data_IF_238407449938
#
_entry.id   IF_238407449938
#
_cell.length_a   1.000
_cell.length_b   1.000
_cell.length_c   1.000
_cell.angle_alpha   90.00
_cell.angle_beta   90.00
_cell.angle_gamma   90.00
#
_symmetry.space_group_name_H-M   'P 1'
#
loop_
_entity.id
_entity.type
_entity.pdbx_description
1 polymer ?
#
# COMPACT_ATOMS: atom_id res chain seq x y z
N UNK A 1 -2.96 10.39 27.76
CA UNK A 1 -1.77 9.44 27.59
C UNK A 1 -0.27 9.55 26.78
N UNK A 2 0.46 8.96 27.63
CA UNK A 2 2.37 9.30 27.22
C UNK A 2 2.28 8.04 26.22
N UNK A 3 3.55 9.16 25.43
CA UNK A 3 4.16 8.39 23.69
C UNK A 3 4.66 6.92 24.28
N UNK A 4 4.45 6.03 23.35
CA UNK A 4 5.08 4.74 23.52
C UNK A 4 6.12 4.58 22.30
N UNK A 5 7.05 4.20 22.60
CA UNK A 5 8.53 3.92 21.84
C UNK A 5 8.39 2.42 21.80
N UNK A 6 8.58 2.37 20.14
CA UNK A 6 9.06 1.07 19.71
C UNK A 6 9.90 1.15 18.72
N UNK A 7 10.98 -0.27 18.54
CA UNK A 7 11.99 -0.37 17.73
C UNK A 7 12.37 -1.23 17.64
N UNK A 8 13.55 -1.11 16.48
CA UNK A 8 13.85 -2.41 15.48
C UNK A 8 12.90 -3.40 15.31
N UNK A 9 13.08 -4.49 15.24
CA UNK A 9 12.12 -5.34 14.28
C UNK A 9 11.00 -5.81 14.74
N UNK A 10 10.62 -5.25 16.32
CA UNK A 10 9.22 -4.82 16.64
C UNK A 10 8.12 -3.80 15.87
N UNK A 11 8.76 -3.09 15.74
CA UNK A 11 8.59 -1.82 15.01
C UNK A 11 8.17 -2.20 13.43
N UNK A 12 9.00 -2.53 12.73
CA UNK A 12 9.06 -3.31 11.96
C UNK A 12 8.04 -3.99 11.09
N UNK A 13 7.75 -5.08 12.46
CA UNK A 13 6.60 -6.21 12.22
C UNK A 13 5.63 -6.15 12.35
N UNK A 14 5.54 -4.95 13.31
CA UNK A 14 3.79 -4.50 13.49
C UNK A 14 3.87 -3.53 12.38
N UNK A 15 4.15 -2.85 11.81
CA UNK A 15 4.01 -1.32 10.50
C UNK A 15 3.75 -2.69 9.18
N UNK A 16 4.21 -3.70 8.81
CA UNK A 16 4.06 -4.86 7.98
C UNK A 16 2.94 -5.73 8.20
N UNK A 17 2.57 -6.11 9.50
CA UNK A 17 0.88 -6.29 9.73
C UNK A 17 0.00 -5.93 9.03
N UNK A 18 -0.13 -4.39 9.81
CA UNK A 18 -0.75 -3.35 9.05
C UNK A 18 -0.86 -2.93 7.43
N UNK A 19 0.41 -2.86 6.77
CA UNK A 19 0.43 -2.75 5.24
C UNK A 19 -0.40 -3.97 4.88
N UNK A 20 -0.04 -5.50 5.91
CA UNK A 20 -0.43 -6.63 4.80
C UNK A 20 -1.97 -6.57 5.15
N UNK A 21 -2.71 -6.24 6.22
CA UNK A 21 -4.30 -6.24 6.47
C UNK A 21 -4.59 -5.27 5.27
N UNK A 22 -3.96 -4.24 4.93
CA UNK A 22 -4.67 -2.80 4.30
C UNK A 22 -4.66 -3.74 2.95
N UNK A 23 -3.97 -4.06 2.33
CA UNK A 23 -3.36 -4.57 0.86
C UNK A 23 -4.33 -5.70 0.71
N UNK A 24 -4.36 -6.36 1.41
CA UNK A 24 -5.44 -7.67 1.41
C UNK A 24 -6.73 -7.44 1.17
N UNK A 25 -7.08 -6.79 2.14
CA UNK A 25 -8.77 -6.00 1.66
C UNK A 25 -8.99 -5.54 0.29
N UNK A 26 -7.60 -4.38 -0.26
CA UNK A 26 -7.61 -3.56 -1.04
C UNK A 26 -7.43 -4.62 -2.32
N UNK A 27 -6.79 -5.55 -2.42
CA UNK A 27 -5.64 -6.40 -3.10
C UNK A 27 -7.39 -7.57 -3.94
N UNK A 28 -8.24 -7.61 -2.74
CA UNK A 28 -9.05 -8.25 -3.35
C UNK A 28 -10.24 -8.08 -4.61
N UNK A 29 -10.15 -5.98 -5.13
CA UNK A 29 -10.75 -5.79 -6.03
C UNK A 29 -10.35 -5.08 -6.87
N UNK A 30 -8.77 -6.05 -7.29
CA UNK A 30 -8.21 -5.87 -8.52
C UNK A 30 -8.73 -6.56 -10.21
N UNK A 31 -8.64 -5.76 -10.35
CA UNK A 31 -8.76 -6.28 -12.34
C UNK A 31 -10.16 -6.79 -12.51
N UNK A 32 -10.95 -7.03 -13.96
CA UNK A 32 -12.05 -7.64 -14.41
C UNK A 32 -12.85 -8.39 -13.78
N UNK A 33 -12.18 -9.34 -12.75
CA UNK A 33 -12.47 -10.09 -12.22
C UNK A 33 -12.37 -10.01 -10.38
N UNK A 34 -12.20 -8.92 -9.82
CA UNK A 34 -12.59 -8.45 -8.66
C UNK A 34 -13.76 -8.37 -7.92
N UNK A 35 -12.93 -9.01 -6.85
CA UNK A 35 -14.39 -9.25 -6.11
C UNK A 35 -15.19 -8.26 -5.25
N UNK A 36 -16.22 -8.21 -4.39
CA UNK A 36 -16.79 -7.13 -3.91
C UNK A 36 -15.97 -7.35 -2.70
N UNK A 37 -15.67 -5.83 -1.78
CA UNK A 37 -16.04 -5.74 -0.54
C UNK A 37 -17.26 -5.08 -0.52
N UNK A 38 -17.59 -5.96 1.02
CA UNK A 38 -18.96 -5.13 1.71
C UNK A 38 -18.46 -4.11 2.95
N UNK A 39 -18.62 -3.12 3.07
CA UNK A 39 -18.35 -2.20 3.65
C UNK A 39 -19.40 -1.72 5.14
N UNK A 40 -19.53 -2.08 6.53
CA UNK A 40 -20.81 -2.00 7.11
C UNK A 40 -20.40 -0.22 6.97
N UNK A 41 -22.13 0.20 7.44
CA UNK A 41 -22.79 1.17 7.74
C UNK A 41 -23.33 1.37 9.32
N UNK A 42 -23.05 2.53 9.73
CA UNK A 42 -23.91 2.58 11.45
C UNK A 42 -25.20 2.62 11.22
N UNK A 43 -25.78 3.03 10.13
CA UNK A 43 -27.56 3.67 10.00
C UNK A 43 -27.43 2.69 8.82
N UNK A 44 -28.58 1.98 8.08
CA UNK A 44 -29.22 1.49 6.70
C UNK A 44 -28.10 0.37 6.11
N UNK A 45 -28.31 -0.09 4.89
CA UNK A 45 -27.76 -1.14 4.26
C UNK A 45 -26.30 -0.90 4.10
N UNK A 46 -25.44 -1.89 4.40
CA UNK A 46 -23.84 -1.79 4.19
C UNK A 46 -23.78 -1.45 2.85
N UNK A 47 -22.27 -1.10 2.33
CA UNK A 47 -22.22 -0.67 1.14
C UNK A 47 -21.26 -1.57 0.55
N UNK A 48 -21.67 -2.07 -1.25
CA UNK A 48 -20.70 -3.30 -1.97
C UNK A 48 -20.35 -2.72 -2.88
N UNK A 49 -18.88 -2.66 -2.72
CA UNK A 49 -18.19 -1.60 -3.40
C UNK A 49 -16.73 -2.71 -4.26
N UNK A 50 -16.29 -2.44 -5.25
CA UNK A 50 -14.97 -2.68 -5.89
C UNK A 50 -14.21 -1.65 -5.98
N UNK A 51 -14.15 -0.71 -5.63
CA UNK A 51 -13.05 0.49 -5.70
C UNK A 51 -12.15 0.69 -4.17
N UNK A 52 -10.74 0.16 -5.21
CA UNK A 52 -9.98 -0.16 -3.69
C UNK A 52 -10.22 0.60 -2.54
N UNK A 53 -10.10 2.10 -3.10
CA UNK A 53 -10.04 3.60 -2.77
C UNK A 53 -10.90 3.69 -1.30
N UNK A 54 -12.25 3.55 -2.45
CA UNK A 54 -12.84 3.44 -0.69
C UNK A 54 -12.95 2.19 0.27
N UNK A 55 -12.57 1.24 -0.07
CA UNK A 55 -12.24 -0.05 0.43
C UNK A 55 -10.86 0.55 1.83
N UNK A 56 -10.13 1.22 1.22
CA UNK A 56 -8.77 1.57 1.88
C UNK A 56 -9.28 2.59 2.70
N UNK A 57 -10.02 3.29 2.50
CA UNK A 57 -10.24 4.76 3.48
C UNK A 57 -11.10 4.09 4.81
N UNK A 58 -11.65 3.05 4.54
CA UNK A 58 -12.07 2.68 5.59
C UNK A 58 -11.78 1.19 6.46
N UNK A 59 -10.23 1.22 6.63
CA UNK A 59 -9.65 0.49 7.39
C UNK A 59 -9.06 1.27 8.78
N UNK A 60 -9.08 1.00 9.39
CA UNK A 60 -8.63 1.48 10.73
C UNK A 60 -8.24 0.36 11.61
N UNK A 61 -7.28 0.20 12.61
CA UNK A 61 -6.83 -0.76 13.09
C UNK A 61 -6.51 -0.74 14.65
N UNK A 62 -6.87 -1.19 15.67
CA UNK A 62 -7.53 -1.19 17.04
C UNK A 62 -5.43 -0.83 17.02
N UNK A 63 -4.55 -1.93 17.04
CA UNK A 63 -3.43 -1.62 17.23
C UNK A 63 -2.90 -0.33 16.64
N UNK A 64 -2.20 0.55 17.62
CA UNK A 64 -1.81 1.94 16.50
C UNK A 64 -0.17 1.80 15.85
N UNK A 65 0.33 0.87 15.59
CA UNK A 65 1.46 0.39 15.56
C UNK A 65 1.23 -0.29 13.91
N UNK A 66 0.11 -1.00 13.71
CA UNK A 66 -0.33 -1.55 12.92
C UNK A 66 -1.24 -0.84 12.10
N UNK A 67 -1.56 0.14 12.34
CA UNK A 67 -2.62 1.49 11.83
C UNK A 67 -1.92 2.07 11.29
N UNK A 68 -0.55 2.84 11.93
CA UNK A 68 0.13 3.65 11.28
C UNK A 68 0.61 2.89 9.97
N UNK A 69 1.53 1.91 10.40
CA UNK A 69 1.59 0.97 8.76
C UNK A 69 0.44 0.72 7.47
N UNK A 70 -0.67 0.69 7.72
CA UNK A 70 -2.16 0.57 7.32
C UNK A 70 -2.32 2.33 6.11
N UNK A 71 -2.12 3.03 7.62
CA UNK A 71 -2.04 4.86 7.12
C UNK A 71 -0.63 5.38 6.19
N UNK A 72 -0.12 4.71 5.88
CA UNK A 72 0.92 5.32 5.00
C UNK A 72 0.76 4.29 3.82
N UNK A 73 0.13 3.14 3.68
CA UNK A 73 -0.30 2.48 2.30
C UNK A 73 -1.36 3.38 1.54
N UNK A 74 -2.28 3.71 2.76
CA UNK A 74 -3.36 4.31 2.20
C UNK A 74 -2.61 5.78 1.58
N UNK A 75 -2.01 6.49 1.84
CA UNK A 75 -1.84 8.08 1.86
C UNK A 75 -1.15 7.59 -0.09
N UNK A 76 0.01 6.42 0.13
CA UNK A 76 0.46 5.88 -1.77
C UNK A 76 -1.31 5.81 -2.52
N UNK A 77 -1.96 5.28 -1.83
CA UNK A 77 -3.11 4.78 -2.56
C UNK A 77 -4.35 6.33 -3.48
N UNK A 78 -3.92 7.23 -2.10
CA UNK A 78 -4.80 8.60 -2.36
C UNK A 78 -4.02 9.54 -3.03
N UNK A 79 -3.04 9.53 -2.74
CA UNK A 79 -1.66 10.39 -4.17
C UNK A 79 -1.91 9.80 -5.73
N UNK A 80 -1.77 8.63 -5.76
CA UNK A 80 -2.02 8.32 -7.05
C UNK A 80 -3.47 8.35 -7.11
N UNK A 81 -4.59 8.46 -6.67
CA UNK A 81 -6.09 8.85 -7.33
C UNK A 81 -6.04 10.26 -7.30
N UNK A 82 -5.18 11.39 -6.97
CA UNK A 82 -5.30 13.11 -6.75
C UNK A 82 -4.40 12.92 -8.55
N UNK A 83 -2.94 11.74 -8.91
CA UNK A 83 -2.53 12.59 -9.78
C UNK A 83 -2.92 11.76 -11.21
N UNK A 84 -3.49 10.94 -11.17
CA UNK A 84 -4.03 9.66 -12.03
C UNK A 84 -5.52 9.13 -12.14
N UNK A 85 -6.05 9.94 -11.54
CA UNK A 85 -7.09 9.21 -11.32
C UNK A 85 -7.92 7.67 -11.26
N UNK A 86 -6.69 7.04 -11.37
CA UNK A 86 -7.04 5.58 -11.30
C UNK A 86 -5.38 4.85 -10.79
N UNK A 87 -5.59 3.64 -10.96
CA UNK A 87 -4.29 2.82 -10.53
C UNK A 87 -3.79 2.51 -8.72
N UNK A 88 -4.73 3.10 -8.09
CA UNK A 88 -4.68 3.27 -6.55
C UNK A 88 -4.41 1.42 -5.78
N UNK A 89 -4.85 0.53 -6.57
CA UNK A 89 -4.80 -0.71 -6.03
C UNK A 89 -3.37 -1.13 -6.93
N UNK A 90 -3.12 -1.14 -7.87
CA UNK A 90 -1.92 -1.76 -8.41
C UNK A 90 -0.70 -0.85 -7.43
N UNK A 91 -0.65 0.41 -7.14
CA UNK A 91 0.36 0.84 -6.34
C UNK A 91 0.27 1.04 -5.08
N UNK A 92 -0.90 0.27 -4.82
CA UNK A 92 -0.83 -0.31 -2.91
C UNK A 92 -0.08 -1.89 -3.01
N UNK A 93 -0.76 -2.55 -4.19
CA UNK A 93 0.20 -3.74 -4.03
C UNK A 93 1.91 -3.48 -4.40
N UNK A 94 2.05 -2.81 -5.09
CA UNK A 94 3.44 -2.65 -5.48
C UNK A 94 4.28 -2.11 -4.35
N UNK A 95 3.37 -0.70 -3.77
CA UNK A 95 4.15 -0.22 -2.38
C UNK A 95 4.50 -1.78 -1.13
N UNK A 96 3.13 -2.47 -1.09
CA UNK A 96 2.87 -3.87 -0.32
C UNK A 96 4.55 -4.72 -0.91
N UNK A 97 4.46 -4.93 -2.15
CA UNK A 97 5.52 -5.92 -2.44
C UNK A 97 6.66 -5.34 -2.45
N UNK A 98 7.44 -4.34 -2.61
CA UNK A 98 8.50 -3.90 -2.40
C UNK A 98 8.39 -3.30 -0.99
N UNK A 99 7.84 -3.34 -0.27
CA UNK A 99 8.07 -2.90 1.23
C UNK A 99 8.46 -4.02 2.26
N UNK A 100 7.52 -5.00 1.66
CA UNK A 100 7.68 -6.55 2.42
C UNK A 100 9.10 -7.68 2.16
N UNK A 101 9.54 -7.39 0.86
CA UNK A 101 10.91 -7.74 0.06
C UNK A 101 12.14 -6.62 0.84
N UNK A 102 11.99 -5.86 0.53
CA UNK A 102 13.05 -4.78 1.40
C UNK A 102 13.04 -4.72 3.02
N UNK A 103 12.05 -5.12 3.53
CA UNK A 103 12.52 -5.54 4.87
C UNK A 103 13.04 -6.45 4.97
N UNK A 104 12.81 -7.87 4.25
CA UNK A 104 13.28 -9.17 4.64
C UNK A 104 15.05 -8.89 4.35
N UNK A 105 15.13 -8.07 3.17
CA UNK A 105 16.66 -7.71 2.89
C UNK A 105 17.21 -6.90 3.98
N UNK A 106 16.50 -6.19 4.59
CA UNK A 106 16.64 -5.48 5.54
C UNK A 106 17.33 -6.12 7.34
N UNK A 107 16.38 -7.04 7.33
CA UNK A 107 16.41 -8.37 8.71
C UNK A 107 17.19 -9.06 8.22
N UNK A 108 17.66 -9.23 7.19
CA UNK A 108 19.16 -10.27 6.92
C UNK A 108 20.68 -9.36 6.75
N UNK A 109 20.26 -8.41 7.39
CA UNK A 109 21.79 -7.30 7.29
C UNK A 109 21.90 -6.11 6.29
N UNK A 110 21.11 -5.99 5.33
CA UNK A 110 21.40 -5.35 4.24
C UNK A 110 21.26 -3.98 4.84
N UNK A 111 21.74 -2.85 4.19
CA UNK A 111 21.60 -1.57 4.87
C UNK A 111 20.40 -0.85 4.16
N UNK A 112 19.76 -0.17 4.83
CA UNK A 112 18.25 0.17 4.26
C UNK A 112 18.40 1.40 3.45
N UNK A 113 19.40 2.02 3.82
CA UNK A 113 19.81 3.49 2.65
C UNK A 113 20.09 2.64 1.02
N UNK A 114 21.01 2.04 1.85
CA UNK A 114 21.53 1.29 -0.09
C UNK A 114 20.39 0.10 -0.65
N UNK A 115 19.92 0.04 -0.15
CA UNK A 115 18.33 -0.89 -0.41
C UNK A 115 17.50 0.15 -1.05
N UNK A 116 17.26 0.97 -0.39
CA UNK A 116 16.49 2.53 -0.89
C UNK A 116 16.89 3.10 -2.25
N UNK A 117 18.68 2.99 -2.47
CA UNK A 117 18.77 3.86 -3.34
C UNK A 117 18.90 2.77 -4.91
N UNK A 118 18.87 1.64 -4.73
CA UNK A 118 18.52 0.38 -5.52
C UNK A 118 17.07 0.75 -6.13
N UNK A 119 16.02 0.72 -5.19
CA UNK A 119 14.98 0.89 -5.68
C UNK A 119 15.15 2.05 -6.68
N UNK A 120 15.54 3.13 -6.22
CA UNK A 120 15.01 4.46 -6.83
C UNK A 120 15.57 4.86 -8.35
N UNK A 121 16.62 3.85 -8.85
CA UNK A 121 17.43 3.98 -9.64
C UNK A 121 16.70 2.90 -10.21
N UNK A 122 16.26 1.74 -10.34
CA UNK A 122 15.24 0.67 -10.82
C UNK A 122 14.12 0.82 -11.07
N UNK A 123 13.27 2.21 -10.23
CA UNK A 123 12.21 2.71 -10.16
C UNK A 123 12.24 3.80 -11.72
N UNK A 124 13.37 4.53 -11.82
CA UNK A 124 13.56 5.36 -12.66
C UNK A 124 14.07 4.67 -14.31
N UNK A 125 14.81 3.59 -14.59
CA UNK A 125 14.60 2.97 -15.26
C UNK A 125 13.72 1.98 -15.74
N UNK A 126 12.79 1.89 -14.53
CA UNK A 126 11.44 1.38 -15.13
C UNK A 126 10.30 2.62 -15.87
N UNK A 127 10.83 4.15 -15.23
CA UNK A 127 9.49 5.26 -15.73
C UNK A 127 10.20 5.27 -17.17
N UNK A 128 11.65 4.96 -17.41
CA UNK A 128 12.31 5.75 -19.05
C UNK A 128 11.74 4.47 -19.64
N UNK A 129 11.76 3.45 -18.94
CA UNK A 129 11.35 2.10 -20.28
C UNK A 129 9.88 2.31 -20.75
N UNK A 130 8.74 2.52 -19.56
CA UNK A 130 7.16 2.94 -19.67
C UNK A 130 7.16 3.85 -20.80
N UNK A 131 7.79 4.85 -20.89
CA UNK A 131 7.94 5.93 -21.32
C UNK A 131 8.10 5.58 -22.85
N UNK A 132 9.18 4.67 -23.49
CA UNK A 132 9.03 4.29 -24.85
C UNK A 132 8.43 3.66 -25.27
N UNK A 133 7.99 2.16 -24.24
CA UNK A 133 6.75 1.98 -24.79
C UNK A 133 5.18 2.13 -24.88
N UNK A 134 5.11 3.96 -24.25
CA UNK A 134 3.69 4.43 -24.47
C UNK A 134 3.27 4.74 -25.73
N UNK A 135 2.13 4.51 -26.51
CA UNK A 135 1.72 5.11 -27.73
C UNK A 135 0.64 6.17 -27.60
N UNK A 136 0.84 6.96 -28.41
CA UNK A 136 -0.24 8.26 -28.28
C UNK A 136 -1.72 7.48 -29.08
N UNK A 137 -2.85 8.12 -28.19
CA UNK A 137 -4.38 7.49 -28.28
C UNK A 137 -4.84 8.79 -29.46
N UNK A 138 -4.95 8.87 -30.46
CA UNK A 138 -5.66 9.90 -30.91
C UNK A 138 -7.25 10.00 -30.35
#
# INVERSE_FOLDING_TARGET
MAKQLLFDEAARSAILRGVTILTDAVKATLGPKGRNAILDKKYGAPTITKDGVTVAKEIELKDPWENMGAQLVREVASKTSDVAGDGTTTATVLAYSIYKEGNKHIVAGSNPMEVKRGIEKAVEAVIAELKKMSKTVQ
#
